data_IF_775198347870
#
_entry.id   IF_775198347870
#
_cell.length_a   1.000
_cell.length_b   1.000
_cell.length_c   1.000
_cell.angle_alpha   90.00
_cell.angle_beta   90.00
_cell.angle_gamma   90.00
#
_symmetry.space_group_name_H-M   'P 1'
#
loop_
_entity.id
_entity.type
_entity.pdbx_description
1 polymer ?
#
# COMPACT_ATOMS: atom_id res chain seq x y z
N UNK A 1 10.64 22.44 42.45
CA UNK A 1 10.27 22.18 41.01
C UNK A 1 8.66 21.57 41.46
N UNK A 2 7.88 22.90 40.56
CA UNK A 2 6.55 22.39 40.57
C UNK A 2 6.74 21.06 39.94
N UNK A 3 6.22 20.05 40.20
CA UNK A 3 4.95 19.03 39.63
C UNK A 3 4.36 19.58 39.06
N UNK A 4 4.05 20.18 37.88
CA UNK A 4 2.71 20.00 36.90
C UNK A 4 2.06 19.16 36.95
N UNK A 5 0.66 19.12 37.61
CA UNK A 5 0.00 17.59 37.49
C UNK A 5 -0.38 17.21 36.07
N UNK A 6 0.12 15.75 35.86
CA UNK A 6 0.57 15.27 34.80
C UNK A 6 -1.16 14.77 34.74
N UNK A 7 -1.64 15.24 33.33
CA UNK A 7 -3.01 14.87 33.12
C UNK A 7 -3.87 13.37 33.06
N UNK A 8 -2.99 12.46 33.50
CA UNK A 8 -2.97 10.84 33.86
C UNK A 8 -1.81 10.24 34.56
N UNK A 9 -2.37 9.05 35.45
CA UNK A 9 -1.91 8.39 36.49
C UNK A 9 -0.75 7.97 35.40
N UNK A 10 0.25 7.97 36.09
CA UNK A 10 2.18 7.09 35.39
C UNK A 10 2.20 5.67 35.34
N UNK A 11 0.98 5.02 35.75
CA UNK A 11 0.92 3.82 35.96
C UNK A 11 0.22 3.04 35.14
N UNK A 12 -1.04 4.34 34.40
CA UNK A 12 -1.77 3.62 33.36
C UNK A 12 -0.65 4.03 31.88
N UNK A 13 0.22 4.83 32.16
CA UNK A 13 0.97 5.77 31.05
C UNK A 13 1.97 4.74 30.52
N UNK A 14 2.01 3.99 31.64
CA UNK A 14 3.54 3.06 31.83
C UNK A 14 2.57 1.91 31.30
N UNK A 15 1.84 1.49 31.61
CA UNK A 15 0.82 -0.39 30.75
C UNK A 15 0.27 -0.05 29.60
N UNK A 16 0.12 1.49 29.39
CA UNK A 16 -0.12 1.54 27.62
C UNK A 16 0.70 0.90 26.61
N UNK A 17 1.51 2.32 27.34
CA UNK A 17 3.23 2.18 26.54
C UNK A 17 3.88 0.96 26.84
N UNK A 18 3.42 0.37 27.25
CA UNK A 18 4.38 -1.39 27.57
C UNK A 18 3.06 -2.26 26.73
N UNK A 19 1.64 -2.05 26.73
CA UNK A 19 1.23 -2.91 25.47
C UNK A 19 1.31 -2.53 24.02
N UNK A 20 1.43 -1.07 23.82
CA UNK A 20 1.83 -0.34 22.37
C UNK A 20 3.00 -1.20 22.48
N UNK A 21 4.00 -1.42 23.07
CA UNK A 21 5.08 -1.72 22.54
C UNK A 21 5.37 -3.31 21.93
N UNK A 22 4.62 -4.01 22.86
CA UNK A 22 4.37 -5.56 22.38
C UNK A 22 3.94 -5.41 21.52
N UNK A 23 2.89 -5.45 21.69
CA UNK A 23 1.69 -5.56 20.22
C UNK A 23 2.25 -5.10 19.00
N UNK A 24 2.64 -4.16 18.75
CA UNK A 24 3.25 -3.03 17.80
C UNK A 24 4.41 -3.94 17.16
N UNK A 25 5.44 -4.90 17.86
CA UNK A 25 6.56 -4.81 17.51
C UNK A 25 6.16 -6.91 17.12
N UNK A 26 4.94 -7.30 18.06
CA UNK A 26 4.40 -8.38 17.63
C UNK A 26 3.74 -8.25 16.10
N UNK A 27 2.89 -7.47 15.66
CA UNK A 27 2.54 -7.21 14.52
C UNK A 27 3.03 -6.72 13.50
N UNK A 28 4.38 -5.97 13.71
CA UNK A 28 5.60 -5.76 12.79
C UNK A 28 6.21 -6.98 12.25
N UNK A 29 6.33 -7.97 13.13
CA UNK A 29 7.56 -9.08 12.65
C UNK A 29 6.74 -10.25 12.11
N UNK A 30 4.96 -9.92 11.97
CA UNK A 30 4.08 -11.27 11.23
C UNK A 30 4.32 -9.86 9.58
N UNK A 31 3.83 -8.90 9.90
CA UNK A 31 3.78 -7.77 8.54
C UNK A 31 5.13 -8.10 8.08
N UNK A 32 6.44 -8.39 8.55
CA UNK A 32 8.19 -8.03 7.98
C UNK A 32 7.73 -9.38 7.19
N UNK A 33 7.76 -10.02 7.71
CA UNK A 33 7.42 -11.76 7.18
C UNK A 33 7.17 -11.75 5.82
N UNK A 34 5.67 -11.25 6.04
CA UNK A 34 4.50 -11.37 4.99
C UNK A 34 4.96 -10.73 3.81
N UNK A 35 5.27 -9.48 4.40
CA UNK A 35 5.81 -8.55 3.16
C UNK A 35 6.84 -8.81 2.26
N UNK A 36 8.20 -9.58 2.95
CA UNK A 36 9.19 -9.78 2.47
C UNK A 36 8.90 -10.54 1.72
N UNK A 37 8.05 -12.12 2.29
CA UNK A 37 7.49 -12.98 1.33
C UNK A 37 6.54 -12.84 -0.10
N UNK A 38 6.43 -11.60 -0.19
CA UNK A 38 5.46 -11.23 -1.17
C UNK A 38 6.41 -10.44 -2.27
N UNK A 39 7.22 -9.44 -2.19
CA UNK A 39 8.27 -8.41 -2.86
C UNK A 39 9.19 -9.45 -2.95
N UNK A 40 9.43 -10.80 -2.49
CA UNK A 40 10.86 -11.51 -2.76
C UNK A 40 11.18 -11.62 -4.69
N UNK A 41 10.25 -12.31 -5.42
CA UNK A 41 10.37 -12.23 -6.67
C UNK A 41 10.75 -11.53 -7.03
N UNK A 42 10.24 -10.39 -7.00
CA UNK A 42 11.29 -9.15 -7.50
C UNK A 42 11.95 -8.24 -7.38
N UNK A 43 12.99 -9.35 -6.25
CA UNK A 43 14.49 -8.96 -5.77
C UNK A 43 14.52 -7.21 -5.26
N UNK A 44 13.25 -7.29 -4.48
CA UNK A 44 12.62 -5.92 -3.71
C UNK A 44 13.04 -6.00 -2.16
N UNK A 45 13.60 -5.38 -1.81
CA UNK A 45 13.18 -5.30 0.21
C UNK A 45 12.34 -4.24 0.61
N UNK A 46 11.63 -4.05 1.50
CA UNK A 46 10.64 -3.97 1.99
C UNK A 46 10.68 -2.20 1.94
N UNK A 47 12.06 -1.35 1.87
CA UNK A 47 12.37 -0.08 1.56
C UNK A 47 12.01 0.44 0.65
N UNK A 48 12.49 -0.69 -0.79
CA UNK A 48 12.23 -0.36 -1.99
C UNK A 48 10.81 -0.59 -2.43
N UNK A 49 10.19 -1.47 -1.49
CA UNK A 49 9.21 -1.64 -2.27
C UNK A 49 7.98 -0.45 -2.22
N UNK A 50 8.25 -0.31 -0.45
CA UNK A 50 7.43 0.87 0.16
C UNK A 50 7.67 2.28 -1.14
N UNK A 51 8.88 2.87 -1.18
CA UNK A 51 9.26 4.27 -1.78
C UNK A 51 8.80 3.94 -3.43
N UNK A 52 8.37 2.53 -4.17
CA UNK A 52 7.82 2.43 -5.17
C UNK A 52 6.09 2.66 -4.98
N UNK A 53 5.36 2.37 -3.87
CA UNK A 53 4.44 2.30 -3.58
C UNK A 53 4.18 3.90 -3.47
N UNK A 54 4.79 4.51 -2.48
CA UNK A 54 4.82 6.34 -2.60
C UNK A 54 4.98 6.91 -3.77
N UNK A 55 5.69 6.51 -4.32
CA UNK A 55 5.91 7.33 -6.29
C UNK A 55 4.73 7.26 -6.74
N UNK A 56 4.54 5.68 -7.26
CA UNK A 56 2.98 5.40 -7.31
C UNK A 56 1.85 6.26 -7.18
N UNK A 57 1.58 6.17 -5.77
CA UNK A 57 0.49 6.95 -5.60
C UNK A 57 0.38 8.60 -5.52
N UNK A 58 1.46 8.86 -5.29
CA UNK A 58 1.70 10.38 -5.76
C UNK A 58 1.91 11.00 -6.74
N UNK A 59 2.60 10.15 -7.78
CA UNK A 59 2.81 10.61 -9.08
C UNK A 59 3.61 11.78 -9.66
N UNK A 60 5.05 11.10 -8.44
CA UNK A 60 6.33 12.02 -8.60
C UNK A 60 6.08 12.78 -7.15
N UNK A 61 6.66 12.18 -6.21
CA UNK A 61 6.53 12.30 -4.86
C UNK A 61 8.28 13.18 -4.45
N UNK A 62 8.71 14.17 -3.76
CA UNK A 62 9.89 14.52 -3.38
C UNK A 62 10.63 13.28 -2.68
N UNK A 63 12.10 13.67 -2.55
CA UNK A 63 12.53 12.47 -1.45
C UNK A 63 12.20 12.76 -0.04
N UNK A 64 11.92 14.26 0.31
CA UNK A 64 11.40 14.57 1.51
C UNK A 64 10.02 13.88 2.08
N UNK A 65 8.79 13.90 1.12
CA UNK A 65 7.87 13.11 1.37
C UNK A 65 7.72 11.93 1.38
N UNK A 66 8.83 10.82 0.80
CA UNK A 66 9.16 9.29 0.79
C UNK A 66 9.88 9.45 2.14
N UNK A 67 10.70 10.09 2.15
CA UNK A 67 11.28 10.02 3.95
C UNK A 67 10.13 10.07 5.47
N UNK A 68 9.69 11.04 4.96
CA UNK A 68 8.69 11.05 5.88
C UNK A 68 6.86 10.19 5.91
N UNK A 69 6.74 10.09 4.87
CA UNK A 69 5.37 9.18 4.98
C UNK A 69 6.11 7.37 4.78
N UNK A 70 7.47 7.36 4.09
CA UNK A 70 8.21 5.59 4.53
C UNK A 70 8.47 5.63 5.71
N UNK A 71 8.65 7.19 6.88
CA UNK A 71 8.76 6.48 8.14
C UNK A 71 10.46 6.12 8.36
N UNK A 72 11.49 7.02 7.18
CA UNK A 72 12.63 6.45 7.17
C UNK A 72 13.89 7.55 6.88
N UNK A 73 14.86 8.25 7.23
CA UNK A 73 15.84 8.88 7.44
C UNK A 73 15.71 9.23 6.00
N UNK A 74 15.86 10.64 5.37
CA UNK A 74 16.30 11.00 4.07
C UNK A 74 17.09 10.53 3.63
N UNK A 75 18.47 10.31 3.97
CA UNK A 75 19.55 9.80 3.53
C UNK A 75 19.41 8.46 2.88
N UNK A 76 18.28 7.47 4.04
CA UNK A 76 18.03 6.26 3.33
C UNK A 76 17.10 5.93 2.23
N UNK A 77 15.68 7.30 2.15
CA UNK A 77 15.11 7.40 1.32
C UNK A 77 16.04 7.64 -0.15
N UNK A 78 16.86 9.01 -0.17
CA UNK A 78 17.72 8.76 -1.40
C UNK A 78 18.86 8.00 -1.48
N UNK A 79 19.22 7.06 -1.26
CA UNK A 79 20.00 5.87 -1.26
C UNK A 79 18.90 4.50 -1.76
N UNK A 80 18.11 4.18 -1.20
CA UNK A 80 17.38 3.25 -1.80
C UNK A 80 16.52 3.91 -3.10
N UNK A 81 16.44 4.84 -3.62
CA UNK A 81 15.98 5.64 -4.55
C UNK A 81 16.83 5.50 -5.53
N UNK A 82 18.05 5.87 -5.61
CA UNK A 82 18.88 5.81 -6.39
C UNK A 82 19.35 4.51 -7.01
N UNK A 83 19.19 3.50 -5.81
CA UNK A 83 19.09 2.24 -6.46
C UNK A 83 18.24 2.07 -7.67
N UNK A 84 16.90 2.21 -7.50
CA UNK A 84 15.48 2.00 -7.50
C UNK A 84 16.00 2.37 -9.07
N UNK A 85 16.82 3.67 -9.17
CA UNK A 85 16.85 4.23 -10.67
C UNK A 85 17.95 3.48 -11.26
N UNK A 86 18.90 2.92 -10.75
CA UNK A 86 19.68 2.68 -11.64
C UNK A 86 19.78 0.70 -12.06
N UNK A 87 18.50 0.34 -11.11
CA UNK A 87 17.59 -0.94 -12.13
C UNK A 87 16.67 -0.36 -13.16
N UNK A 88 16.37 0.73 -13.42
CA UNK A 88 14.86 1.42 -14.38
C UNK A 88 13.91 1.72 -13.21
N UNK A 89 13.47 1.52 -12.76
CA UNK A 89 12.36 1.55 -12.05
C UNK A 89 12.10 3.00 -11.45
N UNK A 90 12.47 3.41 -11.03
CA UNK A 90 12.70 5.17 -10.75
C UNK A 90 13.15 6.21 -11.88
N UNK A 91 12.61 7.28 -12.21
CA UNK A 91 13.53 8.46 -12.59
C UNK A 91 13.62 9.42 -11.87
N UNK A 92 15.07 10.56 -11.14
CA UNK A 92 15.04 11.42 -10.75
C UNK A 92 14.38 12.90 -11.54
N UNK A 93 13.54 13.96 -11.26
CA UNK A 93 13.07 15.00 -11.91
C UNK A 93 13.08 15.86 -11.07
N UNK A 94 13.46 17.46 -11.34
CA UNK A 94 13.20 18.76 -10.73
C UNK A 94 12.03 19.58 -11.46
N UNK A 95 11.50 19.93 -10.43
CA UNK A 95 10.42 20.90 -10.76
C UNK A 95 10.87 22.14 -11.30
N UNK A 96 10.50 23.24 -12.32
CA UNK A 96 10.56 24.51 -12.68
C UNK A 96 10.56 25.11 -11.37
N UNK A 97 9.58 24.94 -10.58
CA UNK A 97 8.89 26.19 -9.57
C UNK A 97 9.46 25.34 -8.28
N UNK A 98 10.02 24.55 -8.00
CA UNK A 98 10.89 23.99 -6.95
C UNK A 98 12.24 23.21 -6.99
N UNK A 99 13.34 24.18 -7.30
CA UNK A 99 14.80 23.84 -7.64
C UNK A 99 15.12 22.83 -7.07
N UNK A 100 14.70 23.09 -4.89
CA UNK A 100 15.35 22.56 -3.71
C UNK A 100 15.26 21.39 -3.89
N UNK A 101 13.80 20.80 -4.14
CA UNK A 101 13.59 19.38 -3.92
C UNK A 101 13.79 18.46 -4.95
N UNK A 102 14.46 17.13 -4.64
CA UNK A 102 14.47 16.45 -5.53
C UNK A 102 13.14 15.40 -6.01
N UNK A 103 12.64 15.39 -6.95
CA UNK A 103 11.43 14.35 -6.97
C UNK A 103 11.96 13.51 -7.63
N UNK A 104 11.10 12.21 -7.61
CA UNK A 104 11.05 10.69 -8.24
C UNK A 104 10.09 10.13 -8.81
N UNK A 105 9.81 9.75 -9.70
CA UNK A 105 8.35 8.96 -10.88
C UNK A 105 9.21 7.81 -10.91
N UNK A 106 8.03 7.01 -11.12
CA UNK A 106 7.85 5.52 -11.58
C UNK A 106 8.46 6.05 -13.29
N UNK A 107 9.38 4.65 -13.73
CA UNK A 107 9.27 4.86 -14.99
C UNK A 107 8.12 3.16 -15.56
N UNK A 108 7.89 3.55 -16.64
CA UNK A 108 6.87 2.52 -17.40
C UNK A 108 7.50 1.21 -16.37
N UNK A 109 8.27 0.84 -16.82
CA UNK A 109 9.04 -0.36 -16.44
C UNK A 109 8.69 -1.04 -14.88
N UNK A 110 8.41 0.43 -13.92
CA UNK A 110 8.45 0.58 -12.33
C UNK A 110 7.02 0.43 -12.41
N UNK A 111 6.24 1.19 -13.47
CA UNK A 111 4.85 0.79 -13.42
C UNK A 111 4.02 -0.47 -13.59
N UNK A 112 4.95 -1.22 -14.58
CA UNK A 112 5.01 -2.80 -14.68
C UNK A 112 4.83 -3.44 -13.65
N UNK A 113 6.10 -3.07 -13.06
CA UNK A 113 6.60 -4.22 -11.80
C UNK A 113 5.29 -4.06 -10.77
N UNK A 114 5.13 -2.59 -10.50
CA UNK A 114 4.60 -2.44 -9.15
C UNK A 114 2.98 -3.15 -9.47
N UNK A 115 1.95 -3.18 -10.88
CA UNK A 115 1.19 -3.33 -11.28
C UNK A 115 1.26 -4.97 -11.18
N UNK A 116 1.81 -6.11 -11.63
CA UNK A 116 2.15 -7.45 -11.23
C UNK A 116 2.40 -7.49 -9.63
N UNK A 117 3.32 -6.33 -8.72
CA UNK A 117 3.35 -7.10 -7.56
C UNK A 117 1.85 -7.07 -6.79
N UNK A 118 1.07 -6.02 -7.76
CA UNK A 118 -0.27 -6.18 -7.08
C UNK A 118 -1.44 -7.33 -7.35
N UNK A 119 -1.41 -7.39 -8.25
CA UNK A 119 -1.98 -8.51 -9.02
C UNK A 119 -1.36 -10.14 -8.15
N UNK A 120 0.20 -10.68 -7.89
CA UNK A 120 0.70 -11.49 -7.25
C UNK A 120 0.18 -11.48 -5.56
N UNK A 121 -0.23 -10.56 -5.58
CA UNK A 121 -0.68 -10.74 -3.74
C UNK A 121 -1.31 -11.44 -3.50
N UNK A 122 -1.15 -12.55 -2.79
CA UNK A 122 -2.28 -13.67 -2.26
C UNK A 122 -2.62 -13.56 -0.73
N UNK A 123 -3.72 -13.02 -0.35
CA UNK A 123 -4.20 -12.89 1.26
C UNK A 123 -4.41 -14.33 1.79
N UNK A 124 -4.34 -14.94 0.86
CA UNK A 124 -4.41 -16.37 1.74
C UNK A 124 -2.92 -17.14 2.05
N UNK A 125 -2.16 -16.17 1.80
CA UNK A 125 -0.35 -16.36 2.35
C UNK A 125 -0.26 -15.30 3.33
N UNK A 126 -1.38 -14.78 3.71
CA UNK A 126 -1.14 -13.59 4.36
C UNK A 126 -1.03 -13.83 5.96
N UNK A 127 -0.69 -13.84 7.04
CA UNK A 127 -0.69 -13.81 8.42
C UNK A 127 -1.64 -12.20 9.17
N UNK A 128 -1.51 -11.48 8.47
CA UNK A 128 -2.61 -10.51 8.88
C UNK A 128 -3.86 -10.55 8.72
N UNK A 129 -3.96 -11.05 7.52
CA UNK A 129 -5.14 -11.30 7.05
C UNK A 129 -5.89 -12.43 7.42
N UNK A 130 -5.05 -13.56 7.17
CA UNK A 130 -5.55 -15.04 8.38
C UNK A 130 -6.03 -14.39 10.25
N UNK A 131 -5.23 -13.52 10.51
CA UNK A 131 -5.50 -13.34 11.47
C UNK A 131 -6.47 -12.39 12.17
N UNK A 132 -6.58 -11.80 11.10
CA UNK A 132 -8.11 -10.65 11.23
C UNK A 132 -9.05 -11.55 10.67
N UNK A 133 -9.14 -12.63 10.25
CA UNK A 133 -10.50 -13.18 8.99
C UNK A 133 -11.76 -13.75 10.42
N UNK A 134 -11.48 -13.85 11.56
CA UNK A 134 -12.62 -14.55 12.59
C UNK A 134 -13.21 -12.95 12.77
N UNK A 135 -12.56 -11.45 12.72
CA UNK A 135 -13.32 -10.23 12.59
C UNK A 135 -13.85 -10.11 11.39
N UNK A 136 -13.39 -10.40 10.14
CA UNK A 136 -14.27 -10.13 8.71
C UNK A 136 -15.48 -10.94 8.78
N UNK A 137 -15.28 -12.32 9.29
CA UNK A 137 -16.59 -13.11 9.41
C UNK A 137 -17.35 -12.57 10.24
N UNK A 138 -17.13 -11.89 10.94
CA UNK A 138 -18.20 -11.19 12.46
C UNK A 138 -18.91 -10.01 11.84
N UNK A 139 -18.20 -8.83 11.00
CA UNK A 139 -18.46 -7.68 11.34
C UNK A 139 -18.80 -7.53 9.15
N UNK A 140 -18.69 -8.48 8.82
CA UNK A 140 -18.60 -8.26 6.93
C UNK A 140 -17.48 -7.72 6.25
N UNK A 141 -16.49 -7.20 7.32
CA UNK A 141 -15.35 -6.30 7.12
C UNK A 141 -13.79 -6.23 7.53
N UNK A 142 -12.90 -5.94 6.67
CA UNK A 142 -11.64 -6.12 7.99
C UNK A 142 -11.84 -4.82 8.94
N UNK A 143 -11.62 -4.61 10.54
CA UNK A 143 -11.52 -4.18 11.35
C UNK A 143 -10.79 -2.50 10.81
N UNK A 144 -11.42 -1.50 10.80
CA UNK A 144 -10.76 -0.08 10.93
C UNK A 144 -10.14 0.11 12.70
N UNK A 145 -8.99 0.82 12.16
CA UNK A 145 -8.12 0.76 13.08
C UNK A 145 -7.93 2.12 13.47
N UNK A 146 -8.79 2.64 13.97
CA UNK A 146 -9.34 4.63 14.23
C UNK A 146 -8.12 4.64 15.32
N UNK A 147 -8.36 4.16 16.34
CA UNK A 147 -7.49 4.19 17.39
C UNK A 147 -5.74 4.59 17.08
N UNK A 148 -5.03 3.75 16.46
CA UNK A 148 -4.10 3.32 15.87
C UNK A 148 -4.04 4.95 15.10
N UNK A 149 -4.59 5.28 14.27
CA UNK A 149 -5.02 6.45 13.48
C UNK A 149 -4.53 7.46 13.99
N UNK A 150 -5.63 7.81 15.16
CA UNK A 150 -5.32 8.83 15.87
C UNK A 150 -4.31 9.12 16.35
N UNK A 151 -3.73 8.35 17.45
CA UNK A 151 -2.61 7.81 17.58
C UNK A 151 -1.25 8.49 16.41
N UNK A 152 -1.19 8.03 15.22
CA UNK A 152 -0.37 8.18 14.83
C UNK A 152 -0.55 9.97 13.69
N UNK A 153 -1.95 10.23 13.89
CA UNK A 153 -1.75 11.70 13.53
C UNK A 153 -1.00 12.32 14.30
N UNK A 154 -1.63 12.51 15.78
CA UNK A 154 -0.85 13.22 16.85
C UNK A 154 0.55 13.33 16.87
N UNK A 155 1.23 11.97 16.41
CA UNK A 155 2.95 11.53 16.47
C UNK A 155 3.28 12.25 14.97
N UNK A 156 3.12 12.10 13.68
CA UNK A 156 3.41 12.94 12.60
C UNK A 156 2.85 14.05 11.91
N UNK A 157 1.55 14.02 12.12
CA UNK A 157 1.04 15.49 11.99
C UNK A 157 -0.20 15.00 10.77
N UNK A 158 -1.21 15.85 10.55
CA UNK A 158 -2.38 15.79 9.30
C UNK A 158 -1.10 15.53 8.11
N UNK A 159 -0.29 15.92 8.02
CA UNK A 159 0.54 15.72 6.54
C UNK A 159 1.02 14.45 6.36
N UNK A 160 1.18 13.98 7.37
CA UNK A 160 0.91 12.30 7.08
C UNK A 160 0.10 11.81 6.94
N UNK A 161 -1.47 11.85 7.48
CA UNK A 161 -2.83 11.14 7.50
C UNK A 161 -2.69 11.39 5.75
N UNK A 162 -3.01 12.89 5.61
CA UNK A 162 -3.63 12.84 3.93
C UNK A 162 -2.84 11.77 3.14
N UNK A 163 -1.36 11.95 3.23
CA UNK A 163 -0.36 11.25 2.01
C UNK A 163 -1.26 9.78 2.37
N UNK A 164 -1.13 9.29 3.84
CA UNK A 164 -1.86 8.46 4.23
C UNK A 164 -2.73 7.90 3.63
N UNK A 165 -4.37 8.57 3.35
CA UNK A 165 -5.68 8.42 2.67
C UNK A 165 -5.73 8.58 1.17
N UNK A 166 -4.70 9.40 1.04
CA UNK A 166 -4.32 9.88 -0.51
C UNK A 166 -3.89 8.60 -1.01
N UNK A 167 -3.11 7.60 -0.29
CA UNK A 167 -2.28 6.63 -1.17
C UNK A 167 -3.13 5.44 -1.23
N UNK A 168 -4.28 5.36 -0.62
CA UNK A 168 -4.90 4.45 -0.46
C UNK A 168 -6.01 4.19 -1.50
N UNK A 169 -6.80 5.51 -1.17
CA UNK A 169 -8.41 5.72 -2.60
C UNK A 169 -7.35 5.85 -3.96
N UNK A 170 -5.81 5.72 -4.77
CA UNK A 170 -5.99 5.31 -5.91
C UNK A 170 -5.64 3.72 -5.67
N UNK A 171 -5.27 2.87 -5.10
CA UNK A 171 -5.53 1.65 -5.25
C UNK A 171 -6.64 1.07 -5.27
N UNK A 172 -7.88 1.89 -4.09
CA UNK A 172 -9.49 1.59 -4.45
C UNK A 172 -10.15 1.97 -5.83
N UNK A 173 -9.61 2.46 -6.79
CA UNK A 173 -9.80 2.94 -7.68
C UNK A 173 -9.65 2.40 -8.64
N UNK A 174 -7.70 1.77 -9.06
CA UNK A 174 -7.38 0.95 -9.79
C UNK A 174 -8.05 -0.42 -9.73
N UNK A 175 -8.39 -1.13 -8.68
CA UNK A 175 -9.11 -2.26 -8.03
C UNK A 175 -10.41 -2.58 -8.70
N UNK A 176 -11.10 -1.50 -9.13
CA UNK A 176 -12.31 -0.83 -9.06
C UNK A 176 -12.13 -0.65 -10.63
N UNK A 177 -11.75 -0.44 -11.47
CA UNK A 177 -11.54 0.05 -12.65
C UNK A 177 -10.88 -1.80 -13.22
N UNK A 178 -10.37 -2.16 -12.94
CA UNK A 178 -10.10 -3.70 -13.39
C UNK A 178 -10.89 -4.42 -13.04
N UNK A 179 -11.76 -4.59 -12.22
CA UNK A 179 -12.95 -5.24 -11.95
C UNK A 179 -13.61 -5.13 -13.02
N UNK A 180 -14.31 -4.11 -13.40
CA UNK A 180 -15.24 -3.75 -14.43
C UNK A 180 -14.71 -4.08 -15.71
N UNK A 181 -13.32 -4.11 -16.19
CA UNK A 181 -12.60 -4.59 -17.32
C UNK A 181 -12.90 -6.11 -17.06
N UNK A 182 -12.52 -6.61 -15.87
CA UNK A 182 -12.58 -7.98 -16.05
C UNK A 182 -14.55 -8.36 -16.32
N UNK A 183 -15.41 -7.88 -15.47
CA UNK A 183 -16.71 -7.99 -15.72
C UNK A 183 -17.20 -7.63 -16.99
N UNK A 184 -16.72 -6.92 -18.08
CA UNK A 184 -17.30 -6.54 -19.56
C UNK A 184 -16.86 -7.82 -20.25
N UNK A 185 -15.50 -7.71 -19.69
CA UNK A 185 -14.75 -9.15 -20.86
C UNK A 185 -15.13 -10.08 -20.89
N UNK A 186 -16.23 -10.48 -19.52
CA UNK A 186 -16.54 -11.45 -19.08
C UNK A 186 -17.86 -11.87 -19.79
N UNK A 187 -18.68 -10.67 -19.74
CA UNK A 187 -19.94 -10.42 -20.51
C UNK A 187 -19.87 -10.61 -21.75
N UNK A 188 -19.01 -10.16 -22.69
CA UNK A 188 -18.37 -10.21 -23.78
C UNK A 188 -18.45 -11.44 -24.59
N UNK A 189 -17.19 -12.13 -23.61
CA UNK A 189 -17.18 -14.25 -23.93
C UNK A 189 -18.69 -14.11 -23.67
N UNK A 190 -18.97 -14.58 -22.80
CA UNK A 190 -20.93 -15.45 -22.88
C UNK A 190 -21.16 -14.61 -23.69
N UNK A 191 -21.43 -13.62 -24.14
CA UNK A 191 -22.57 -12.65 -25.24
C UNK A 191 -21.94 -13.73 -26.28
N UNK A 192 -20.63 -13.56 -26.61
CA UNK A 192 -20.02 -14.38 -27.75
C UNK A 192 -20.42 -15.81 -28.01
N UNK A 193 -20.70 -16.60 -26.85
CA UNK A 193 -20.22 -18.10 -26.97
C UNK A 193 -22.18 -18.32 -27.30
N UNK A 194 -22.97 -17.45 -26.32
CA UNK A 194 -24.50 -17.84 -26.78
C UNK A 194 -24.72 -17.71 -28.25
N UNK A 195 -23.89 -16.46 -28.79
CA UNK A 195 -24.29 -16.22 -30.09
C UNK A 195 -23.93 -17.20 -31.41
N UNK A 196 -22.87 -17.91 -30.83
CA UNK A 196 -22.01 -18.69 -31.37
C UNK A 196 -22.97 -20.21 -31.26
N UNK A 197 -23.83 -20.52 -30.25
CA UNK A 197 -24.64 -21.12 -30.02
C UNK A 197 -25.58 -21.93 -30.65
N UNK A 198 -26.53 -20.45 -30.68
CA UNK A 198 -27.60 -20.05 -31.42
C UNK A 198 -27.76 -20.08 -32.93
N UNK A 199 -26.58 -19.56 -33.52
CA UNK A 199 -25.75 -20.09 -34.71
C UNK A 199 -26.14 -21.43 -35.27
N UNK A 200 -25.33 -21.95 -34.19
CA UNK A 200 -24.87 -23.35 -34.52
C UNK A 200 -26.54 -24.10 -34.62
N UNK A 201 -27.20 -24.10 -34.09
CA UNK A 201 -28.55 -24.30 -33.94
C UNK A 201 -29.77 -23.84 -35.19
N UNK A 202 -29.44 -23.24 -35.79
CA UNK A 202 -30.33 -22.94 -36.29
C UNK A 202 -29.68 -23.24 -37.95
N UNK A 203 -28.36 -24.13 -38.08
CA UNK A 203 -27.88 -24.75 -39.06
C UNK A 203 -28.21 -26.12 -39.24
N UNK A 204 -28.91 -26.65 -38.07
CA UNK A 204 -29.13 -28.51 -38.41
C UNK A 204 -30.58 -28.40 -38.41
N UNK A 205 -31.60 -27.21 -38.82
CA UNK A 205 -33.21 -27.41 -39.30
C UNK A 205 -33.02 -27.28 -40.77
N UNK A 206 -32.45 -27.50 -41.63
CA UNK A 206 -32.19 -27.21 -43.10
C UNK A 206 -31.67 -28.41 -43.65
#
# INVERSE_FOLDING_TARGET
MNHSEQPFDVKEALLFSQRMAQLSKALWKSIEKDWQQWIKPYNLNINEHHILWIAYQLKGASISEIAKFGVMHVSTAFNFSKKLEERGFLKFSKKLNDKRNTYIELTPKGEETFHKLLEDYDPARTGIVKGAQPLHDIYGKFPEILEMMCIIRNIYGEDFMEIFEKSFSNIEKDFLNERGKVTKKTEELENSAEAAEKASKTNQIV
#
